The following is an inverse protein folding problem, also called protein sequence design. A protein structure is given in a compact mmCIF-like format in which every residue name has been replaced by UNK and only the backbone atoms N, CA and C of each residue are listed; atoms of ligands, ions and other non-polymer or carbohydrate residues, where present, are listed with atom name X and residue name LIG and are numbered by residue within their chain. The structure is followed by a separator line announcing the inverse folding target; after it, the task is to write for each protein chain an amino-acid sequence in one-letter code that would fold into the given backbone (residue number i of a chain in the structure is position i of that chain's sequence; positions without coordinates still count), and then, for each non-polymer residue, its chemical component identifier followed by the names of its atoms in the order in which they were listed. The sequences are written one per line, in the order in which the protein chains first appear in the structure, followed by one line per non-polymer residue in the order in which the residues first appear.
data_IF_999612144701
#
_entry.id   IF_999612144701
#
_cell.length_a   1.000
_cell.length_b   1.000
_cell.length_c   1.000
_cell.angle_alpha   90.00
_cell.angle_beta   90.00
_cell.angle_gamma   90.00
#
_symmetry.space_group_name_H-M   'P 1'
#
loop_
_entity.id
_entity.type
_entity.pdbx_description
1 polymer ?
#
# COMPACT_ATOMS: atom_id res chain seq x y z
N UNK A 1 1.56 22.88 -41.63
CA UNK A 1 2.38 21.85 -40.79
C UNK A 1 1.33 21.02 -40.39
N UNK A 2 1.46 19.46 -40.80
CA UNK A 2 0.28 18.59 -40.82
C UNK A 2 0.49 17.93 -39.58
N UNK A 3 -0.53 18.27 -38.52
CA UNK A 3 -0.18 17.19 -37.25
C UNK A 3 0.25 15.35 -37.88
N UNK A 4 1.28 15.01 -37.40
CA UNK A 4 0.91 13.41 -36.95
C UNK A 4 0.12 12.91 -36.42
N UNK A 5 -1.61 12.74 -36.66
CA UNK A 5 -2.26 12.05 -36.10
C UNK A 5 -1.79 10.77 -35.73
N UNK A 6 -1.61 10.04 -34.20
CA UNK A 6 -1.43 9.66 -33.43
C UNK A 6 -2.03 8.39 -33.71
N UNK A 7 -1.77 7.25 -34.39
CA UNK A 7 -2.79 6.28 -34.67
C UNK A 7 -2.79 5.33 -33.76
N UNK A 8 -4.15 5.46 -33.26
CA UNK A 8 -4.84 4.63 -32.40
C UNK A 8 -5.13 2.88 -33.02
N UNK A 9 -4.30 2.11 -31.64
CA UNK A 9 -4.05 0.95 -31.47
C UNK A 9 -5.07 0.61 -30.74
N UNK A 10 -5.91 -0.19 -31.41
CA UNK A 10 -7.12 -1.29 -30.41
C UNK A 10 -6.74 -2.96 -30.45
N UNK A 11 -6.94 -3.38 -29.30
CA UNK A 11 -7.07 -4.57 -29.20
C UNK A 11 -8.32 -5.27 -28.70
N UNK A 12 -8.48 -6.88 -29.30
CA UNK A 12 -9.41 -7.35 -29.01
C UNK A 12 -9.72 -7.81 -27.71
N UNK A 13 -10.49 -7.67 -26.87
CA UNK A 13 -10.26 -8.53 -25.50
C UNK A 13 -10.12 -10.24 -26.30
N UNK A 14 -10.90 -10.76 -27.14
CA UNK A 14 -10.69 -11.95 -27.77
C UNK A 14 -8.91 -12.24 -27.44
N UNK A 15 -7.96 -11.43 -27.54
CA UNK A 15 -6.74 -11.35 -28.24
C UNK A 15 -5.98 -11.40 -26.49
N UNK A 16 -6.63 -11.30 -25.74
CA UNK A 16 -6.36 -10.84 -24.13
C UNK A 16 -6.52 -12.11 -23.46
N UNK A 17 -5.17 -12.92 -23.20
CA UNK A 17 -5.33 -13.77 -22.27
C UNK A 17 -5.65 -13.61 -20.70
N UNK A 18 -7.05 -14.22 -20.40
CA UNK A 18 -7.31 -14.36 -19.40
C UNK A 18 -6.39 -15.08 -17.89
N UNK A 19 -5.70 -14.22 -16.97
CA UNK A 19 -5.18 -14.29 -15.89
C UNK A 19 -6.05 -14.69 -14.42
N UNK A 20 -5.48 -15.46 -13.51
CA UNK A 20 -6.36 -15.31 -12.17
C UNK A 20 -5.59 -13.83 -11.18
N UNK A 21 -6.40 -13.14 -10.41
CA UNK A 21 -5.66 -12.74 -9.33
C UNK A 21 -5.42 -13.44 -7.98
N UNK A 22 -4.03 -12.85 -7.49
CA UNK A 22 -3.68 -13.32 -6.51
C UNK A 22 -3.88 -12.58 -5.24
N UNK A 23 -4.39 -13.00 -4.08
CA UNK A 23 -4.83 -12.22 -3.19
C UNK A 23 -4.30 -12.46 -2.03
N UNK A 24 -4.16 -11.01 -1.50
CA UNK A 24 -3.55 -11.18 0.04
C UNK A 24 -4.47 -11.88 1.07
N UNK A 25 -6.04 -10.76 0.80
CA UNK A 25 -6.83 -11.09 1.95
C UNK A 25 -8.09 -11.11 0.76
N UNK A 26 -8.88 -12.14 0.59
CA UNK A 26 -9.81 -12.05 -0.54
C UNK A 26 -11.02 -11.70 0.43
N UNK A 27 -12.08 -11.41 -0.25
CA UNK A 27 -12.32 -10.35 -1.77
C UNK A 27 -11.29 -9.20 -1.72
N UNK A 28 -10.84 -8.53 -0.66
CA UNK A 28 -10.84 -7.08 -0.31
C UNK A 28 -8.97 -6.37 -0.65
N UNK A 29 -7.95 -7.45 -0.66
CA UNK A 29 -6.54 -6.71 -0.94
C UNK A 29 -5.75 -8.18 -1.89
N UNK A 30 -6.26 -7.45 -3.28
CA UNK A 30 -5.57 -8.46 -4.23
C UNK A 30 -4.02 -7.85 -4.41
N UNK A 31 -2.92 -8.81 -4.63
CA UNK A 31 -1.58 -8.95 -4.94
C UNK A 31 -0.78 -8.12 -6.01
N UNK A 32 -0.22 -7.52 -5.42
CA UNK A 32 0.34 -6.32 -6.88
C UNK A 32 -0.89 -5.13 -7.35
N UNK A 33 -2.08 -5.01 -6.36
CA UNK A 33 -3.27 -3.95 -6.91
C UNK A 33 -3.27 -2.95 -5.78
N UNK A 34 -3.88 -2.03 -5.77
CA UNK A 34 -4.02 -1.06 -5.03
C UNK A 34 -5.56 -1.52 -4.65
N UNK A 35 -5.56 -0.90 -2.95
CA UNK A 35 -7.32 -1.23 -2.60
C UNK A 35 -7.18 0.43 -1.84
N UNK A 36 -8.42 1.20 -1.87
CA UNK A 36 -8.78 2.11 -1.33
C UNK A 36 -9.57 1.64 0.09
N UNK A 37 -9.17 1.70 1.21
CA UNK A 37 -10.04 1.84 2.06
C UNK A 37 -10.51 2.92 2.59
N UNK A 38 -11.99 3.22 2.35
CA UNK A 38 -12.49 4.86 3.09
C UNK A 38 -13.74 4.31 3.81
N UNK A 39 -13.91 5.73 4.42
CA UNK A 39 -15.03 5.64 5.69
C UNK A 39 -14.66 6.55 6.58
N UNK A 40 -15.52 6.93 7.34
CA UNK A 40 -15.55 8.19 7.88
C UNK A 40 -15.46 8.11 9.15
N UNK A 41 -14.60 9.37 10.15
CA UNK A 41 -13.62 9.34 11.27
C UNK A 41 -14.28 8.70 12.06
N UNK A 42 -13.58 7.62 12.95
CA UNK A 42 -14.07 6.54 13.74
C UNK A 42 -14.52 4.90 13.62
N UNK A 43 -14.69 5.07 11.82
CA UNK A 43 -15.35 4.15 11.38
C UNK A 43 -14.06 2.90 12.12
N UNK A 44 -12.84 3.20 12.42
CA UNK A 44 -12.04 1.63 12.99
C UNK A 44 -11.10 1.85 11.88
N UNK A 45 -11.30 2.35 10.86
CA UNK A 45 -10.22 2.25 9.56
C UNK A 45 -8.50 1.66 10.20
N UNK A 46 -7.83 2.13 10.76
CA UNK A 46 -6.67 2.20 11.53
C UNK A 46 -6.32 1.17 12.30
N UNK A 47 -7.76 0.89 13.42
CA UNK A 47 -7.60 -0.16 13.90
C UNK A 47 -7.91 -1.60 13.24
N UNK A 48 -8.42 -1.67 11.96
CA UNK A 48 -8.48 -2.54 11.35
C UNK A 48 -7.66 -2.62 10.89
N UNK A 49 -6.57 -2.12 9.99
CA UNK A 49 -5.20 -2.07 9.65
C UNK A 49 -4.19 -2.83 10.52
N UNK A 50 -4.02 -2.15 11.81
CA UNK A 50 -3.03 -2.32 12.81
C UNK A 50 -3.19 -4.30 13.18
N UNK A 51 -4.80 -4.26 13.93
CA UNK A 51 -5.00 -5.85 13.19
C UNK A 51 -4.64 -6.63 12.26
N UNK A 52 -4.71 -6.46 11.33
CA UNK A 52 -4.39 -6.96 9.67
C UNK A 52 -2.65 -7.38 9.47
N UNK A 53 -1.90 -5.63 10.36
CA UNK A 53 -0.64 -5.35 10.25
C UNK A 53 -0.28 -6.18 11.14
N UNK A 54 -0.87 -6.27 12.57
CA UNK A 54 0.05 -7.40 13.66
C UNK A 54 -0.22 -9.22 12.97
N UNK A 55 -1.10 -9.71 12.76
CA UNK A 55 -1.59 -11.16 11.86
C UNK A 55 -0.48 -11.10 10.87
N UNK A 56 -0.57 -10.26 9.92
CA UNK A 56 0.96 -10.22 9.00
C UNK A 56 2.03 -10.73 9.67
N UNK A 57 2.50 -9.70 10.05
CA UNK A 57 3.89 -9.30 11.04
C UNK A 57 4.11 -10.46 11.29
N UNK A 58 3.42 -11.59 12.12
CA UNK A 58 3.19 -12.58 13.37
C UNK A 58 3.36 -14.13 12.53
N UNK A 59 2.65 -14.30 10.98
CA UNK A 59 2.46 -15.09 10.26
C UNK A 59 0.89 -16.03 11.09
N UNK A 60 0.16 -14.51 11.72
CA UNK A 60 -1.14 -15.41 12.59
C UNK A 60 -2.05 -15.56 11.51
N UNK A 61 -3.48 -15.14 11.72
CA UNK A 61 -4.82 -15.45 11.05
C UNK A 61 -5.02 -14.22 10.50
N UNK A 62 -6.03 -14.28 9.17
CA UNK A 62 -6.60 -13.26 8.36
C UNK A 62 -8.01 -13.12 9.06
N UNK A 63 -8.43 -12.19 8.64
CA UNK A 63 -9.98 -12.29 9.00
C UNK A 63 -10.95 -12.90 9.34
N UNK A 64 -10.96 -13.68 7.86
CA UNK A 64 -11.67 -14.88 7.19
C UNK A 64 -11.17 -16.36 7.78
N UNK A 65 -10.11 -16.00 8.40
CA UNK A 65 -9.55 -17.61 9.00
C UNK A 65 -8.67 -17.92 8.83
N UNK A 66 -8.38 -17.46 7.07
CA UNK A 66 -6.83 -17.98 6.67
C UNK A 66 -5.82 -17.58 7.33
N UNK A 67 -4.98 -18.81 7.11
CA UNK A 67 -3.71 -18.74 7.93
C UNK A 67 -2.96 -17.71 6.87
N UNK A 68 -1.76 -16.72 7.56
CA UNK A 68 -0.58 -16.32 6.78
C UNK A 68 0.42 -17.03 6.48
N UNK A 69 0.89 -17.95 7.53
CA UNK A 69 1.74 -19.18 7.21
C UNK A 69 3.12 -18.51 7.91
N UNK A 70 4.11 -17.82 6.83
CA UNK A 70 5.15 -17.28 7.88
C UNK A 70 4.93 -15.64 7.78
N UNK A 71 5.69 -15.64 8.29
CA UNK A 71 5.70 -14.23 8.96
C UNK A 71 6.00 -13.10 7.67
N UNK A 72 4.95 -11.78 7.71
CA UNK A 72 5.35 -10.97 6.58
C UNK A 72 5.77 -9.48 6.99
N UNK A 73 6.67 -9.40 6.19
CA UNK A 73 7.09 -7.72 6.58
C UNK A 73 5.76 -6.88 5.80
N UNK A 74 5.72 -5.64 6.28
CA UNK A 74 4.68 -5.00 6.12
C UNK A 74 5.30 -3.45 6.49
N UNK A 75 5.22 -2.13 5.71
CA UNK A 75 5.38 -0.86 5.76
C UNK A 75 4.26 -0.25 5.86
N UNK A 76 4.29 0.56 7.39
CA UNK A 76 2.72 1.36 7.76
C UNK A 76 3.49 2.89 7.61
N UNK A 77 3.11 3.33 6.33
CA UNK A 77 3.28 4.56 6.77
C UNK A 77 2.29 5.68 7.32
N UNK A 78 2.48 6.66 8.03
CA UNK A 78 1.20 7.39 8.95
C UNK A 78 1.91 8.93 8.62
N UNK A 79 1.52 9.83 9.01
CA UNK A 79 1.77 10.97 9.14
C UNK A 79 0.66 11.66 10.52
N UNK A 80 -0.16 11.52 10.57
CA UNK A 80 -1.16 12.13 11.94
C UNK A 80 -0.90 11.52 13.15
N UNK A 81 -0.35 10.12 12.84
CA UNK A 81 0.11 9.73 14.79
C UNK A 81 1.76 9.91 14.86
N UNK A 82 2.09 9.89 16.33
CA UNK A 82 3.26 9.91 16.54
C UNK A 82 3.70 8.50 16.50
N UNK A 83 5.16 7.70 16.25
CA UNK A 83 5.72 6.90 16.04
C UNK A 83 5.45 5.94 17.33
N UNK A 84 6.34 6.54 17.94
CA UNK A 84 6.50 6.28 19.74
C UNK A 84 4.93 6.05 20.53
N UNK A 85 4.98 7.17 20.33
CA UNK A 85 4.16 7.46 21.78
C UNK A 85 2.63 6.82 21.10
N UNK A 86 2.29 6.70 20.18
CA UNK A 86 0.89 6.28 19.64
C UNK A 86 0.65 4.83 18.34
N UNK A 87 1.79 4.87 17.51
CA UNK A 87 1.74 3.70 16.80
C UNK A 87 2.32 2.61 17.31
N UNK A 88 3.84 2.75 17.40
CA UNK A 88 4.11 1.83 18.00
C UNK A 88 3.62 1.17 19.32
N UNK A 89 3.10 1.84 20.23
CA UNK A 89 2.08 0.82 21.59
C UNK A 89 0.79 0.53 21.22
N UNK A 90 0.14 1.08 19.76
CA UNK A 90 -0.88 0.29 19.56
C UNK A 90 -0.63 -0.99 18.55
N UNK A 91 0.23 -1.04 18.09
CA UNK A 91 0.69 -2.21 16.94
C UNK A 91 0.88 -3.32 17.91
N UNK A 92 2.03 -2.98 19.09
CA UNK A 92 2.08 -3.94 19.85
C UNK A 92 1.13 -4.55 20.97
N UNK A 93 -0.10 -3.57 21.00
CA UNK A 93 -1.52 -4.62 21.39
C UNK A 93 -2.02 -5.11 20.43
N UNK A 94 -1.64 -5.02 19.37
CA UNK A 94 -2.24 -5.71 18.69
C UNK A 94 -1.78 -7.01 18.28
N UNK A 95 -0.83 -7.17 18.89
CA UNK A 95 0.37 -8.15 18.82
C UNK A 95 1.00 -8.39 17.77
N UNK A 96 1.51 -6.72 17.36
CA UNK A 96 2.46 -7.22 15.71
C UNK A 96 3.92 -7.52 16.61
N UNK A 97 4.37 -8.04 15.22
CA UNK A 97 6.02 -8.47 15.25
C UNK A 97 6.43 -7.67 14.80
N UNK A 98 7.11 -6.55 15.84
CA UNK A 98 7.72 -4.79 15.39
C UNK A 98 8.77 -5.24 14.77
N UNK A 99 9.91 -6.49 14.83
CA UNK A 99 10.60 -6.52 13.45
C UNK A 99 10.19 -6.31 11.71
N UNK A 100 9.25 -7.01 11.83
CA UNK A 100 8.61 -7.56 10.60
C UNK A 100 7.64 -5.57 10.36
N UNK A 101 7.80 -4.66 10.91
CA UNK A 101 6.95 -3.63 10.67
C UNK A 101 7.77 -2.73 10.73
N UNK A 102 7.95 -1.69 9.56
CA UNK A 102 8.89 -0.56 9.06
C UNK A 102 8.25 0.32 8.47
N UNK A 103 8.30 1.29 9.01
CA UNK A 103 8.34 3.01 8.46
C UNK A 103 9.26 3.84 7.44
N UNK A 104 9.15 4.52 6.76
CA UNK A 104 10.50 5.96 5.98
C UNK A 104 10.27 6.72 7.50
N UNK A 105 10.95 6.98 7.94
CA UNK A 105 11.59 8.02 8.75
C UNK A 105 11.67 8.89 7.79
N UNK A 106 10.91 10.40 8.23
CA UNK A 106 10.93 11.46 7.82
C UNK A 106 11.05 13.00 8.44
N UNK A 107 12.19 12.41 9.42
CA UNK A 107 12.64 13.42 10.65
C UNK A 107 13.89 14.06 9.77
N UNK A 108 14.49 13.41 8.89
CA UNK A 108 15.33 13.72 8.36
C UNK A 108 15.15 14.85 6.68
N UNK A 109 14.15 14.06 6.35
CA UNK A 109 13.34 14.81 5.06
C UNK A 109 11.92 14.62 4.79
N UNK A 110 11.84 15.72 5.26
CA UNK A 110 9.91 15.90 5.53
C UNK A 110 9.68 15.89 3.66
N UNK A 111 8.05 16.12 3.93
CA UNK A 111 7.71 15.88 2.05
C UNK A 111 7.80 14.83 1.58
N UNK A 112 7.33 13.75 2.36
CA UNK A 112 7.73 12.23 1.08
C UNK A 112 6.19 12.23 0.23
N UNK A 113 6.15 12.02 -1.01
CA UNK A 113 5.10 11.34 -1.74
C UNK A 113 5.01 10.61 -2.25
N UNK A 114 3.92 10.07 -2.43
CA UNK A 114 3.45 8.47 -3.29
C UNK A 114 4.14 8.32 -4.34
N UNK A 115 4.84 9.00 -5.11
CA UNK A 115 5.59 8.82 -6.15
C UNK A 115 7.11 9.20 -5.86
N UNK A 116 7.83 9.49 -4.56
CA UNK A 116 8.91 9.62 -3.92
C UNK A 116 9.75 8.28 -4.62
N UNK A 117 11.26 8.46 -4.54
CA UNK A 117 11.79 7.22 -5.28
C UNK A 117 12.45 6.83 -3.33
N UNK A 118 12.34 7.67 -2.24
CA UNK A 118 12.67 6.82 -1.05
C UNK A 118 11.57 5.57 -0.99
N UNK A 119 10.09 6.03 -1.13
CA UNK A 119 9.30 4.80 -1.05
C UNK A 119 9.44 3.65 -2.26
N UNK A 120 9.70 3.58 -3.65
CA UNK A 120 10.33 2.61 -4.07
C UNK A 120 11.79 1.86 -3.58
N UNK A 121 12.46 2.79 -2.65
CA UNK A 121 13.83 2.08 -2.21
C UNK A 121 13.45 0.94 -1.11
N UNK A 122 13.03 1.60 -0.37
CA UNK A 122 12.10 0.93 1.09
C UNK A 122 11.45 0.11 0.41
N UNK A 123 10.30 -0.22 -0.55
CA UNK A 123 9.97 -1.33 -0.80
C UNK A 123 10.90 -2.50 -1.34
N UNK A 124 11.81 -2.01 -2.19
CA UNK A 124 13.27 -2.89 -2.79
C UNK A 124 13.85 -3.23 -1.77
N UNK A 125 14.22 -3.04 -0.86
CA UNK A 125 15.13 -3.46 0.27
C UNK A 125 14.43 -4.33 1.18
N UNK A 126 13.08 -3.76 2.06
CA UNK A 126 12.56 -4.41 2.95
C UNK A 126 12.08 -5.67 2.53
N UNK A 127 11.24 -5.13 0.94
CA UNK A 127 10.44 -6.25 0.05
C UNK A 127 8.95 -6.36 0.84
N UNK A 128 8.42 -5.80 1.27
CA UNK A 128 7.05 -5.50 2.30
C UNK A 128 6.41 -6.43 1.43
N UNK A 129 5.43 -7.31 2.09
CA UNK A 129 4.03 -7.93 1.88
C UNK A 129 3.07 -7.10 1.60
N UNK A 130 3.08 -5.87 2.50
CA UNK A 130 1.54 -4.87 2.02
C UNK A 130 2.56 -3.27 2.55
N UNK A 131 2.10 -2.67 1.77
CA UNK A 131 2.53 -1.12 1.97
C UNK A 131 0.99 -0.47 2.61
N UNK A 132 0.65 0.16 3.56
CA UNK A 132 -0.34 0.61 3.72
C UNK A 132 0.11 2.34 3.84
N UNK A 133 -0.37 3.41 3.64
CA UNK A 133 -0.18 4.64 3.59
C UNK A 133 -1.85 5.25 4.23
N UNK A 134 -1.64 5.90 5.63
CA UNK A 134 -2.69 6.51 6.52
C UNK A 134 -2.22 7.69 6.83
N UNK A 135 -2.91 8.66 6.97
CA UNK A 135 -3.96 8.97 5.76
C UNK A 135 -2.99 9.01 3.95
N UNK A 136 -4.52 8.71 3.07
CA UNK A 136 -3.53 8.83 1.98
C UNK A 136 -3.32 10.00 1.54
N UNK A 137 -4.44 10.96 1.61
CA UNK A 137 -4.06 12.84 1.30
C UNK A 137 -2.88 13.36 1.63
N UNK A 138 -1.89 12.75 2.61
CA UNK A 138 -1.25 13.47 3.28
C UNK A 138 0.08 13.24 1.94
N UNK A 139 0.20 12.32 2.04
CA UNK A 139 0.98 11.63 0.58
C UNK A 139 1.09 12.24 -0.57
N UNK A 140 -0.09 13.13 -0.97
CA UNK A 140 -0.56 13.45 -2.59
C UNK A 140 0.57 14.74 -2.88
N UNK A 141 0.66 15.65 -2.19
CA UNK A 141 1.62 16.47 -2.46
C UNK A 141 0.45 17.65 -2.94
N UNK A 142 0.94 18.67 -3.11
CA UNK A 142 0.21 20.30 -3.84
C UNK A 142 -1.00 20.04 -4.79
N UNK A 143 -1.09 19.03 -5.09
CA UNK A 143 -1.93 18.84 -6.55
C UNK A 143 -3.16 17.90 -6.30
N UNK A 144 -4.15 18.24 -6.47
CA UNK A 144 -5.32 18.00 -6.11
C UNK A 144 -5.79 16.34 -5.77
N UNK A 145 -6.67 15.86 -4.93
CA UNK A 145 -7.09 14.66 -5.38
C UNK A 145 -7.39 13.51 -5.78
N UNK A 146 -7.93 13.85 -7.70
CA UNK A 146 -7.97 13.36 -8.53
C UNK A 146 -6.50 12.50 -8.88
N UNK A 147 -5.63 12.85 -8.24
CA UNK A 147 -4.14 12.20 -8.77
C UNK A 147 -3.81 10.99 -8.18
N UNK A 148 -4.91 10.68 -7.34
CA UNK A 148 -4.32 9.42 -6.22
C UNK A 148 -3.63 8.06 -7.25
N UNK A 149 -5.04 7.82 -7.69
CA UNK A 149 -5.13 6.77 -8.66
C UNK A 149 -3.61 6.66 -10.11
N UNK A 150 -3.27 8.20 -10.37
CA UNK A 150 -2.27 7.61 -11.05
C UNK A 150 -1.33 8.21 -10.61
N UNK A 151 -0.58 8.42 -9.32
CA UNK A 151 0.31 8.60 -9.20
C UNK A 151 0.69 6.79 -8.46
N UNK A 152 -0.20 6.46 -7.79
CA UNK A 152 0.23 4.94 -6.90
C UNK A 152 0.37 4.13 -8.34
N UNK A 153 -0.36 4.40 -9.76
CA UNK A 153 -0.03 3.54 -10.95
C UNK A 153 1.37 3.77 -11.66
N UNK A 154 2.00 4.80 -11.43
CA UNK A 154 3.05 4.98 -11.47
C UNK A 154 4.06 4.57 -10.77
N UNK A 155 3.60 4.53 -9.41
CA UNK A 155 4.82 3.81 -8.55
C UNK A 155 4.48 2.00 -8.79
N UNK A 156 3.51 2.06 -9.25
CA UNK A 156 3.47 0.44 -9.32
C UNK A 156 4.08 0.02 -10.52
N UNK A 157 4.23 0.46 -11.87
CA UNK A 157 5.10 1.19 -13.21
C UNK A 157 6.26 0.87 -12.43
N UNK A 158 7.09 1.44 -11.52
CA UNK A 158 8.29 1.71 -11.40
C UNK A 158 8.92 0.40 -10.64
N UNK A 159 7.86 -0.02 -10.16
CA UNK A 159 8.17 -1.18 -9.14
C UNK A 159 8.07 -2.68 -9.80
N UNK A 160 8.13 -2.52 -11.13
CA UNK A 160 7.50 -3.65 -12.27
C UNK A 160 6.30 -4.31 -12.30
N UNK A 161 5.27 -3.81 -11.58
CA UNK A 161 4.21 -4.56 -11.34
C UNK A 161 3.39 -4.28 -12.60
N UNK A 162 2.43 -5.17 -12.81
CA UNK A 162 1.32 -4.53 -13.79
C UNK A 162 0.33 -4.26 -13.71
N UNK A 163 -0.26 -2.83 -13.89
CA UNK A 163 -1.16 -1.71 -13.97
C UNK A 163 -2.55 -2.48 -13.51
#
# INVERSE_FOLDING_TARGET
MTSKGEKVILTLYSDVQATSVRWLWYPFIAVGKITLLQGDPGDGKSTMMMNLIAELSKGGKLPDGKAVGLSQRVIYQCSEDGVSDTIKPRLEKCGADCRNVAFINEETYSGLTLDDERIRQAIIEFRPKLVVIDPIQAYLGSDSDLQVAGRARKLMQRLGMPP
#
